data_IF_016513619385
#
_entry.id   IF_016513619385
#
_cell.length_a   1.000
_cell.length_b   1.000
_cell.length_c   1.000
_cell.angle_alpha   90.00
_cell.angle_beta   90.00
_cell.angle_gamma   90.00
#
_symmetry.space_group_name_H-M   'P 1'
#
loop_
_entity.id
_entity.type
_entity.pdbx_description
1 polymer ?
#
# COMPACT_ATOMS: atom_id res chain seq x y z
N UNK A 1 -3.32 29.64 1.27
CA UNK A 1 -3.68 28.27 0.88
C UNK A 1 -2.58 28.14 0.66
N UNK A 2 -1.41 26.77 0.71
CA UNK A 2 -0.39 25.97 0.20
C UNK A 2 -1.65 25.19 -0.84
N UNK A 3 -1.31 25.06 -1.99
CA UNK A 3 -2.01 24.29 -2.84
C UNK A 3 -1.48 22.70 -2.73
N UNK A 4 -3.01 21.90 -2.69
CA UNK A 4 -3.24 20.47 -2.60
C UNK A 4 -2.29 19.44 -3.44
N UNK A 5 -1.61 18.83 -1.97
CA UNK A 5 -0.32 17.95 -2.82
C UNK A 5 -1.26 16.84 -3.47
N UNK A 6 -0.54 16.27 -4.56
CA UNK A 6 -1.52 15.54 -5.40
C UNK A 6 -0.72 14.28 -5.55
N UNK A 7 -1.56 13.13 -5.04
CA UNK A 7 -1.17 11.68 -5.01
C UNK A 7 -1.78 10.69 -5.72
N UNK A 8 -0.58 10.09 -6.88
CA UNK A 8 -1.24 9.15 -7.47
C UNK A 8 -1.28 7.40 -6.75
N UNK A 9 -2.25 6.53 -6.63
CA UNK A 9 -1.73 5.60 -6.05
C UNK A 9 -2.49 4.29 -6.97
N UNK A 10 -1.43 3.31 -6.82
CA UNK A 10 -1.55 2.06 -7.17
C UNK A 10 -1.12 1.02 -6.58
N UNK A 11 -1.68 -0.17 -7.02
CA UNK A 11 -0.68 -1.11 -6.07
C UNK A 11 -1.10 -2.94 -7.14
N UNK A 12 -0.65 -3.68 -6.57
CA UNK A 12 -1.03 -5.18 -7.15
C UNK A 12 -0.48 -5.11 -8.90
N UNK A 13 0.84 -5.14 -8.87
CA UNK A 13 1.06 -5.02 -10.95
C UNK A 13 1.66 -6.03 -10.45
N UNK A 14 2.24 -6.91 -9.99
CA UNK A 14 2.76 -8.74 -9.93
C UNK A 14 4.01 -8.32 -11.34
N UNK A 15 4.56 -6.93 -11.20
CA UNK A 15 5.81 -7.11 -12.54
C UNK A 15 5.10 -6.05 -13.66
N UNK A 16 3.68 -6.10 -14.20
CA UNK A 16 3.59 -5.54 -15.18
C UNK A 16 2.86 -4.25 -15.03
N UNK A 17 4.04 -3.20 -14.30
CA UNK A 17 4.13 -2.16 -13.51
C UNK A 17 4.27 -1.43 -15.04
N UNK A 18 4.78 -1.69 -16.16
CA UNK A 18 5.16 -0.94 -17.40
C UNK A 18 3.78 -0.75 -18.17
N UNK A 19 3.13 -1.52 -17.88
CA UNK A 19 1.89 -1.70 -18.50
C UNK A 19 0.81 -0.20 -18.05
N UNK A 20 1.49 0.50 -16.75
CA UNK A 20 0.59 1.21 -15.96
C UNK A 20 0.92 2.57 -16.71
N UNK A 21 -0.37 3.15 -17.15
CA UNK A 21 -0.69 4.62 -17.79
C UNK A 21 -0.68 5.45 -16.60
N UNK A 22 0.60 6.21 -15.78
CA UNK A 22 0.82 7.04 -14.52
C UNK A 22 0.01 9.13 -15.13
N UNK A 23 -0.75 9.06 -14.25
CA UNK A 23 -1.24 10.54 -14.36
C UNK A 23 -0.67 11.34 -13.77
N UNK A 24 -0.03 12.89 -13.99
CA UNK A 24 0.84 13.77 -13.16
C UNK A 24 0.34 13.71 -11.99
N UNK A 25 1.48 13.77 -10.78
CA UNK A 25 1.14 14.03 -9.65
C UNK A 25 2.52 14.59 -8.84
N UNK A 26 2.70 14.73 -7.32
CA UNK A 26 3.67 15.13 -6.77
C UNK A 26 4.35 13.76 -5.87
N UNK A 27 3.20 13.02 -5.42
CA UNK A 27 3.56 11.80 -4.85
C UNK A 27 3.13 10.12 -5.58
N UNK A 28 4.33 9.31 -6.05
CA UNK A 28 3.63 8.15 -6.62
C UNK A 28 3.61 6.91 -5.50
N UNK A 29 2.52 6.46 -5.04
CA UNK A 29 1.82 5.98 -3.64
C UNK A 29 1.95 4.14 -4.57
N UNK A 30 2.93 2.77 -4.74
CA UNK A 30 2.48 1.56 -4.63
C UNK A 30 2.59 1.16 -3.44
N UNK A 31 1.12 0.10 -3.32
CA UNK A 31 0.47 -0.06 -1.98
C UNK A 31 0.72 -1.64 -1.73
N UNK A 32 1.74 -2.23 -2.64
CA UNK A 32 2.58 -3.49 -2.58
C UNK A 32 2.06 -5.13 -4.02
N UNK A 33 2.82 -5.93 -3.84
CA UNK A 33 2.74 -7.03 -4.54
C UNK A 33 3.31 -6.26 -6.36
N UNK A 34 4.26 -5.38 -5.95
CA UNK A 34 5.60 -5.34 -6.95
C UNK A 34 5.95 -5.68 -7.81
N UNK A 35 5.97 -7.27 -7.33
CA UNK A 35 7.01 -8.34 -8.25
C UNK A 35 6.04 -9.35 -8.98
N UNK A 36 6.58 -10.12 -9.66
CA UNK A 36 5.86 -11.07 -10.52
C UNK A 36 6.12 -12.58 -9.82
N UNK A 37 7.11 -12.83 -9.64
CA UNK A 37 7.99 -13.79 -8.75
C UNK A 37 8.51 -13.56 -7.11
N UNK A 38 8.86 -12.46 -6.22
CA UNK A 38 9.33 -12.40 -5.47
C UNK A 38 11.10 -12.29 -5.46
N UNK A 39 11.79 -12.23 -6.58
CA UNK A 39 12.73 -11.89 -6.54
C UNK A 39 13.80 -10.90 -6.98
N UNK A 40 15.04 -11.21 -6.35
CA UNK A 40 15.93 -9.67 -6.20
C UNK A 40 15.76 -9.17 -7.85
N UNK A 41 15.83 -10.00 -8.49
CA UNK A 41 15.57 -9.13 -10.09
C UNK A 41 14.12 -8.66 -10.50
N UNK A 42 13.55 -9.19 -9.93
CA UNK A 42 12.13 -8.68 -10.29
C UNK A 42 12.09 -7.44 -9.41
N UNK A 43 12.43 -7.10 -7.94
CA UNK A 43 12.42 -6.04 -7.24
C UNK A 43 13.34 -4.84 -8.00
N UNK A 44 14.83 -5.61 -7.98
CA UNK A 44 15.52 -4.30 -9.19
C UNK A 44 14.83 -3.78 -10.15
N UNK A 45 14.11 -4.58 -11.33
CA UNK A 45 13.11 -4.07 -12.55
C UNK A 45 12.44 -2.95 -11.68
N UNK A 46 11.55 -3.49 -11.22
CA UNK A 46 10.36 -2.41 -10.33
C UNK A 46 11.19 -1.10 -9.70
N UNK A 47 12.27 -1.21 -9.08
CA UNK A 47 12.85 -0.08 -8.61
C UNK A 47 13.64 0.68 -9.62
N UNK A 48 13.65 -0.07 -10.69
CA UNK A 48 14.58 0.73 -12.03
C UNK A 48 13.22 1.54 -13.01
N UNK A 49 12.12 1.00 -12.62
CA UNK A 49 10.76 1.32 -13.63
C UNK A 49 10.64 2.62 -12.50
N UNK A 50 10.10 2.42 -11.04
CA UNK A 50 9.08 3.36 -10.29
C UNK A 50 10.57 4.23 -10.03
N UNK A 51 11.92 4.36 -10.28
CA UNK A 51 12.92 5.67 -10.18
C UNK A 51 12.55 6.43 -11.42
N UNK A 52 12.57 5.32 -12.28
CA UNK A 52 11.92 6.47 -13.91
C UNK A 52 10.68 7.29 -13.79
N UNK A 53 10.03 7.68 -12.95
CA UNK A 53 8.28 8.35 -13.13
C UNK A 53 8.90 9.51 -12.88
N UNK A 54 7.89 10.30 -13.27
CA UNK A 54 8.40 11.68 -12.98
C UNK A 54 7.34 12.21 -11.72
N UNK A 55 8.00 12.11 -10.61
CA UNK A 55 7.33 12.10 -9.59
C UNK A 55 8.02 13.43 -8.48
N UNK A 56 7.77 13.98 -7.59
CA UNK A 56 8.54 14.30 -6.89
C UNK A 56 9.02 13.73 -5.47
N UNK A 57 8.43 12.66 -5.28
CA UNK A 57 8.61 11.55 -3.92
C UNK A 57 8.12 10.62 -4.70
N UNK A 58 8.46 9.20 -4.51
CA UNK A 58 8.25 7.69 -4.73
C UNK A 58 8.38 6.89 -3.35
N UNK A 59 6.81 6.42 -3.35
CA UNK A 59 6.83 6.01 -1.79
C UNK A 59 6.39 4.50 -2.05
N UNK A 60 6.77 3.57 -1.93
CA UNK A 60 6.04 2.10 -2.02
C UNK A 60 6.13 1.48 -0.46
N UNK A 61 5.18 -0.20 -0.05
CA UNK A 61 5.12 -0.50 0.35
C UNK A 61 5.31 -2.10 0.14
N UNK A 62 5.83 -3.55 0.13
CA UNK A 62 6.24 -4.57 -0.38
C UNK A 62 4.68 -4.90 0.10
N UNK A 63 4.25 -6.12 -0.74
CA UNK A 63 3.34 -7.08 -0.64
C UNK A 63 3.51 -8.55 -0.03
N UNK A 64 2.38 -9.26 -0.43
CA UNK A 64 2.45 -10.74 0.02
C UNK A 64 3.59 -11.44 -1.25
N UNK A 65 3.30 -11.26 -2.27
CA UNK A 65 4.49 -11.51 -3.57
C UNK A 65 5.23 -11.51 -3.42
N UNK A 66 6.16 -10.53 -2.32
CA UNK A 66 7.20 -9.61 -2.47
C UNK A 66 8.17 -10.46 -1.41
N UNK A 67 8.48 -11.81 -1.83
CA UNK A 67 9.27 -12.65 -0.88
C UNK A 67 11.12 -11.79 -0.52
N UNK A 68 11.68 -11.51 -1.49
CA UNK A 68 13.18 -10.86 -1.64
C UNK A 68 13.02 -9.79 -0.46
N UNK A 69 12.20 -9.03 -0.55
CA UNK A 69 12.97 -8.15 0.72
C UNK A 69 12.51 -8.48 1.78
N UNK A 70 11.52 -9.38 1.95
CA UNK A 70 10.92 -10.17 3.43
C UNK A 70 12.46 -11.09 4.23
N UNK A 71 13.00 -11.61 3.05
CA UNK A 71 14.31 -12.40 3.22
C UNK A 71 15.63 -11.99 3.61
N UNK A 72 15.94 -10.33 2.65
CA UNK A 72 17.08 -9.60 2.88
C UNK A 72 16.47 -8.18 2.68
N UNK A 73 15.78 -8.02 4.01
CA UNK A 73 15.55 -6.48 3.80
C UNK A 73 16.53 -5.94 3.92
N UNK A 74 17.72 -5.56 4.49
CA UNK A 74 19.06 -4.56 4.55
C UNK A 74 19.26 -4.44 3.30
N UNK A 75 19.29 -5.52 2.27
CA UNK A 75 19.34 -5.29 1.10
C UNK A 75 18.28 -4.86 0.16
N UNK A 76 17.01 -5.03 0.16
CA UNK A 76 16.32 -4.78 -0.15
C UNK A 76 16.18 -3.39 -0.11
N UNK A 77 16.14 -2.54 1.55
CA UNK A 77 16.21 -1.07 1.43
C UNK A 77 17.56 -0.49 0.79
N UNK A 78 18.75 -1.17 0.64
CA UNK A 78 19.85 -0.42 -0.02
C UNK A 78 19.87 -0.10 -1.11
N UNK A 79 19.32 -0.75 -2.01
CA UNK A 79 19.04 -0.98 -3.40
C UNK A 79 17.69 0.03 -3.69
N UNK A 80 16.62 0.04 -2.73
CA UNK A 80 15.81 1.29 -2.74
C UNK A 80 16.39 2.80 -2.60
N UNK A 81 17.17 2.41 -1.95
CA UNK A 81 18.15 4.14 -1.62
C UNK A 81 18.99 4.49 -2.80
N UNK A 82 19.49 3.27 -3.32
CA UNK A 82 20.51 4.01 -4.75
C UNK A 82 19.70 4.22 -5.49
N UNK A 83 18.33 3.89 -5.49
CA UNK A 83 17.47 4.32 -6.55
C UNK A 83 17.02 5.54 -6.42
N UNK A 84 16.55 6.14 -5.19
CA UNK A 84 16.16 7.18 -4.58
C UNK A 84 14.97 7.14 -4.78
N UNK A 85 14.45 5.83 -4.13
CA UNK A 85 12.92 5.89 -4.07
C UNK A 85 12.98 5.44 -2.64
N UNK A 86 11.75 5.29 -1.95
CA UNK A 86 11.63 5.13 -0.35
C UNK A 86 10.63 3.58 -0.06
N UNK A 87 11.25 3.06 0.29
CA UNK A 87 10.26 1.71 0.64
C UNK A 87 10.17 1.76 2.03
N UNK A 88 8.67 1.66 2.52
CA UNK A 88 8.37 1.69 3.74
C UNK A 88 7.96 0.83 3.96
N UNK A 89 8.20 -0.12 5.44
CA UNK A 89 8.49 -0.89 5.63
C UNK A 89 8.63 -0.69 7.84
N UNK A 90 7.38 -0.59 7.79
CA UNK A 90 6.94 -0.15 9.50
C UNK A 90 7.99 1.44 9.85
N UNK A 91 7.58 2.05 8.86
CA UNK A 91 8.13 3.36 8.64
C UNK A 91 7.46 4.42 8.00
N UNK A 92 7.92 5.67 8.33
CA UNK A 92 7.60 6.78 7.79
C UNK A 92 8.23 7.62 7.10
N UNK A 93 7.42 8.68 6.53
CA UNK A 93 8.44 9.54 5.52
C UNK A 93 7.50 11.10 5.70
N UNK A 94 8.01 12.13 5.11
CA UNK A 94 7.37 13.14 5.37
C UNK A 94 7.40 14.24 3.82
N UNK A 95 6.14 14.64 2.99
CA UNK A 95 6.23 15.57 2.18
C UNK A 95 5.09 16.47 2.66
N UNK A 96 6.25 17.50 2.83
CA UNK A 96 5.54 19.22 3.31
C UNK A 96 4.85 19.00 4.44
N UNK A 97 5.05 18.75 5.12
CA UNK A 97 4.18 18.20 6.52
C UNK A 97 3.50 17.45 6.28
N UNK A 98 2.86 16.81 5.33
CA UNK A 98 2.32 15.46 5.54
C UNK A 98 2.92 14.21 5.80
N UNK A 99 2.30 13.49 6.97
CA UNK A 99 2.80 12.28 7.41
C UNK A 99 2.63 11.18 6.75
N UNK A 100 3.19 10.39 5.91
CA UNK A 100 2.73 9.19 5.90
C UNK A 100 3.50 7.96 6.60
N UNK A 101 2.95 6.99 6.63
CA UNK A 101 3.65 5.63 7.22
C UNK A 101 2.80 4.64 6.49
N UNK A 102 4.21 3.54 6.47
CA UNK A 102 3.77 2.53 5.66
C UNK A 102 4.25 1.03 5.95
N UNK A 103 3.40 0.10 6.14
CA UNK A 103 3.92 -1.41 6.40
C UNK A 103 3.38 -2.07 5.35
N UNK A 104 4.09 -3.45 5.12
CA UNK A 104 3.97 -4.89 4.02
C UNK A 104 3.10 -5.60 4.70
N UNK A 105 2.82 -5.58 6.12
CA UNK A 105 2.46 -6.83 6.63
C UNK A 105 1.00 -6.54 6.50
N UNK A 106 0.78 -8.37 6.46
CA UNK A 106 -1.24 -8.66 6.58
C UNK A 106 -1.28 -10.04 7.12
N UNK A 107 -2.64 -10.21 7.63
CA UNK A 107 -2.89 -11.34 7.83
C UNK A 107 -2.20 -12.61 7.68
N UNK A 108 -2.28 -13.48 8.55
CA UNK A 108 -1.59 -15.05 7.95
C UNK A 108 -2.52 -16.04 7.01
N UNK A 109 -2.83 -15.86 6.11
CA UNK A 109 -4.15 -17.22 4.97
C UNK A 109 -2.61 -18.34 4.39
N UNK A 110 -1.88 -17.98 4.16
CA UNK A 110 -1.02 -19.05 3.54
C UNK A 110 0.60 -18.88 4.35
N UNK A 111 1.66 -19.32 3.90
CA UNK A 111 2.77 -19.09 4.02
C UNK A 111 3.72 -18.15 3.02
N UNK A 112 3.13 -16.84 3.11
CA UNK A 112 4.04 -16.07 1.80
C UNK A 112 4.10 -15.02 2.70
N UNK A 113 4.99 -13.95 1.82
CA UNK A 113 5.90 -13.25 2.24
C UNK A 113 5.22 -11.79 3.37
N UNK A 114 5.55 -11.08 4.31
CA UNK A 114 4.96 -10.18 5.49
C UNK A 114 3.70 -10.74 5.83
N UNK A 115 3.43 -12.10 6.24
CA UNK A 115 2.26 -12.20 6.76
C UNK A 115 2.58 -13.21 8.26
N UNK A 116 1.61 -12.56 8.82
CA UNK A 116 1.66 -12.52 10.48
C UNK A 116 0.32 -12.96 11.21
N UNK A 117 0.70 -13.59 12.66
CA UNK A 117 -0.55 -14.22 12.84
C UNK A 117 -1.15 -13.29 13.44
N UNK A 118 -2.82 -13.70 13.47
CA UNK A 118 -3.89 -12.71 13.68
C UNK A 118 -3.78 -12.87 15.49
N UNK A 119 -3.70 -11.56 16.68
CA UNK A 119 -3.62 -11.20 17.65
C UNK A 119 -1.95 -10.37 17.65
N UNK A 120 -1.18 -11.05 19.30
CA UNK A 120 -0.40 -10.07 19.69
C UNK A 120 0.98 -10.30 18.31
N UNK A 121 1.23 -11.14 17.52
CA UNK A 121 2.25 -11.08 16.18
C UNK A 121 2.08 -9.89 15.30
N UNK A 122 0.56 -9.80 14.75
CA UNK A 122 0.24 -9.11 13.71
C UNK A 122 0.08 -7.14 14.67
N UNK A 123 -0.49 -7.30 15.93
CA UNK A 123 -0.53 -6.44 16.25
C UNK A 123 0.63 -4.82 17.32
N UNK A 124 1.48 -5.78 17.12
CA UNK A 124 2.89 -5.15 17.41
C UNK A 124 3.13 -4.37 16.19
N UNK A 125 2.96 -4.46 14.88
CA UNK A 125 2.75 -3.93 13.54
C UNK A 125 2.31 -2.76 13.63
N UNK A 126 1.02 -2.98 14.20
CA UNK A 126 0.07 -1.80 14.24
C UNK A 126 0.36 -0.69 15.52
N UNK A 127 1.20 -1.27 16.27
CA UNK A 127 1.34 -0.46 17.63
C UNK A 127 2.40 0.66 17.18
N UNK A 128 3.02 0.50 16.02
CA UNK A 128 4.36 1.20 15.87
C UNK A 128 3.50 2.48 14.64
N UNK A 129 2.47 2.50 14.25
CA UNK A 129 1.82 3.49 13.56
C UNK A 129 1.46 4.60 14.38
N UNK A 130 2.34 5.66 14.02
CA UNK A 130 2.00 7.17 14.79
C UNK A 130 0.96 7.80 14.96
N UNK A 131 -0.05 7.90 15.81
CA UNK A 131 -1.09 8.53 16.08
C UNK A 131 -1.41 9.56 15.02
N UNK A 132 -0.38 10.48 15.11
CA UNK A 132 -0.32 11.65 14.06
C UNK A 132 0.10 11.26 12.33
N UNK A 133 -0.63 9.96 11.90
CA UNK A 133 -0.31 9.50 10.46
C UNK A 133 -1.71 9.99 9.60
N UNK A 134 -1.07 11.07 8.60
CA UNK A 134 -2.31 11.59 7.82
C UNK A 134 -2.38 10.77 7.15
N UNK A 135 -1.60 9.86 5.97
CA UNK A 135 -1.53 8.96 4.70
C UNK A 135 -1.23 7.58 5.39
N UNK A 136 -1.68 6.87 5.50
CA UNK A 136 -1.78 5.65 5.93
C UNK A 136 -1.51 4.58 4.71
N UNK A 137 -0.30 3.89 4.35
CA UNK A 137 -0.28 2.57 3.15
C UNK A 137 -0.16 1.64 3.57
N UNK A 138 -0.87 0.91 3.29
CA UNK A 138 -0.46 -0.88 3.67
C UNK A 138 -1.02 -1.37 2.43
N UNK A 139 -0.81 -2.62 2.53
CA UNK A 139 -1.02 -3.97 1.62
C UNK A 139 -1.96 -4.58 1.22
N UNK A 140 -2.31 -5.03 3.19
CA UNK A 140 -3.98 -5.55 3.01
C UNK A 140 -5.31 -4.17 3.35
N UNK A 141 -6.13 -4.90 3.43
CA UNK A 141 -7.33 -4.21 3.45
C UNK A 141 -8.06 -4.13 5.30
N UNK A 142 -8.08 -3.20 6.33
CA UNK A 142 -8.66 -3.50 7.53
C UNK A 142 -10.08 -4.46 6.85
N UNK A 143 -10.74 -4.77 8.14
CA UNK A 143 -12.11 -5.69 7.86
C UNK A 143 -13.28 -4.70 7.36
N UNK A 144 -14.01 -5.35 6.99
CA UNK A 144 -15.60 -4.64 6.61
C UNK A 144 -15.41 -3.54 5.70
N UNK A 145 -13.71 -3.49 4.93
CA UNK A 145 -13.51 -2.09 4.29
C UNK A 145 -12.72 -2.80 2.95
N UNK A 146 -13.88 -2.65 1.42
CA UNK A 146 -13.15 -3.62 0.57
C UNK A 146 -12.40 -4.61 0.24
N UNK A 147 -12.94 -5.38 1.00
CA UNK A 147 -11.86 -7.01 1.87
C UNK A 147 -12.90 -7.82 1.40
N UNK A 148 -13.80 -8.08 0.52
CA UNK A 148 -14.91 -8.78 0.14
C UNK A 148 -13.59 -9.90 -0.84
N UNK A 149 -13.97 -11.32 -0.35
CA UNK A 149 -13.30 -12.09 -1.93
C UNK A 149 -14.63 -13.24 -2.10
N UNK A 150 -14.69 -13.57 -3.86
CA UNK A 150 -15.94 -14.43 -4.28
C UNK A 150 -15.02 -15.98 -4.12
N UNK A 151 -15.71 -16.73 -2.83
CA UNK A 151 -15.11 -18.38 -2.83
C UNK A 151 -15.18 -18.91 -4.39
N UNK A 152 -14.60 -20.33 -4.77
CA UNK A 152 -15.39 -21.01 -5.73
C UNK A 152 -16.52 -21.13 -5.66
N UNK A 153 -17.35 -21.52 -4.15
CA UNK A 153 -18.30 -22.21 -4.48
C UNK A 153 -19.91 -20.86 -4.45
N UNK A 154 -19.74 -19.57 -4.55
CA UNK A 154 -20.42 -18.07 -4.72
C UNK A 154 -20.06 -17.20 -3.79
N UNK A 155 -20.01 -18.02 -2.80
CA UNK A 155 -19.73 -17.61 -1.58
C UNK A 155 -18.95 -16.12 -0.86
N UNK A 156 -19.51 -15.17 -0.52
CA UNK A 156 -18.40 -14.07 0.24
C UNK A 156 -17.81 -14.15 1.13
N UNK A 157 -16.25 -14.02 1.69
CA UNK A 157 -15.91 -14.13 3.13
C UNK A 157 -15.41 -12.69 3.07
N UNK A 158 -15.31 -12.25 3.95
CA UNK A 158 -14.05 -10.59 4.33
C UNK A 158 -12.81 -11.16 4.95
N UNK A 159 -11.88 -10.72 4.40
CA UNK A 159 -10.85 -11.03 5.13
C UNK A 159 -9.87 -9.90 4.98
N UNK A 160 -10.22 -8.76 5.23
CA UNK A 160 -9.31 -7.82 6.13
C UNK A 160 -9.15 -8.19 7.39
N UNK A 161 -7.92 -7.25 7.75
CA UNK A 161 -7.91 -7.60 9.61
C UNK A 161 -8.34 -6.59 10.35
N UNK A 162 -8.84 -7.20 11.29
CA UNK A 162 -10.14 -6.77 12.09
C UNK A 162 -8.79 -5.59 13.53
N UNK A 163 -7.91 -6.13 13.60
CA UNK A 163 -7.09 -5.58 14.50
C UNK A 163 -6.41 -4.26 14.23
N UNK A 164 -6.07 -4.11 12.66
CA UNK A 164 -5.91 -2.64 11.79
C UNK A 164 -6.93 -1.86 11.88
N UNK A 165 -8.44 -2.70 12.10
CA UNK A 165 -9.45 -1.58 11.77
C UNK A 165 -9.45 -0.90 13.20
N UNK A 166 -8.79 -1.80 13.83
CA UNK A 166 -9.12 -1.19 15.16
C UNK A 166 -7.83 0.04 15.70
N UNK A 167 -6.86 -0.25 15.04
CA UNK A 167 -5.78 1.09 15.21
C UNK A 167 -6.40 2.13 14.46
N UNK A 168 -6.89 1.74 12.95
CA UNK A 168 -7.32 2.89 12.17
C UNK A 168 -8.36 3.95 12.70
N UNK A 169 -9.01 3.72 13.54
CA UNK A 169 -10.37 4.03 14.24
C UNK A 169 -9.81 5.33 15.67
N UNK A 170 -8.27 4.44 15.86
CA UNK A 170 -7.39 5.48 16.51
C UNK A 170 -6.70 5.82 16.15
N UNK A 171 -6.05 5.96 15.55
CA UNK A 171 -4.82 6.98 14.28
C UNK A 171 -6.02 7.82 13.64
N UNK A 172 -7.17 8.00 13.20
CA UNK A 172 -7.65 8.44 12.01
C UNK A 172 -7.47 9.63 11.16
N UNK A 173 -6.47 8.32 10.04
CA UNK A 173 -5.96 9.22 9.00
C UNK A 173 -6.72 9.50 8.20
N UNK A 174 -6.46 10.64 7.74
CA UNK A 174 -7.02 11.44 6.51
C UNK A 174 -7.46 10.66 4.94
N UNK A 175 -6.19 9.73 4.61
CA UNK A 175 -6.28 8.49 3.65
C UNK A 175 -5.63 7.46 4.25
N UNK A 176 -6.26 6.42 3.74
CA UNK A 176 -5.82 4.78 3.73
C UNK A 176 -6.05 4.08 2.45
N UNK A 177 -4.77 3.94 2.14
CA UNK A 177 -4.40 3.07 0.77
C UNK A 177 -3.96 2.02 1.05
N UNK A 178 -4.60 1.11 0.10
CA UNK A 178 -4.30 -0.47 0.09
C UNK A 178 -4.16 -0.91 -1.03
N UNK A 179 -4.77 -2.84 -1.68
CA UNK A 179 -4.67 -3.42 -1.90
C UNK A 179 -5.12 -4.79 -1.62
N UNK A 180 -4.21 -5.07 -2.44
CA UNK A 180 -4.26 -7.01 -1.84
C UNK A 180 -5.70 -7.69 -2.51
N UNK A 181 -6.58 -7.24 -2.23
CA UNK A 181 -8.15 -7.33 -2.87
C UNK A 181 -8.45 -7.37 -3.97
N UNK A 182 -8.23 -8.04 -4.96
CA UNK A 182 -8.08 -7.20 -6.53
C UNK A 182 -9.75 -6.93 -6.55
N UNK A 183 -10.53 -7.90 -6.11
CA UNK A 183 -11.84 -7.48 -6.42
C UNK A 183 -12.78 -6.30 -5.45
N UNK A 184 -11.76 -5.53 -4.65
CA UNK A 184 -12.04 -4.24 -3.92
C UNK A 184 -11.44 -3.16 -4.37
N UNK A 185 -10.97 -3.25 -5.70
CA UNK A 185 -11.34 -1.70 -6.33
C UNK A 185 -11.71 -1.25 -5.92
N UNK A 186 -11.85 0.13 -5.22
CA UNK A 186 -12.48 1.28 -5.31
C UNK A 186 -12.24 2.48 -3.68
N UNK A 187 -13.28 3.06 -3.54
CA UNK A 187 -13.39 4.16 -2.67
C UNK A 187 -13.98 3.86 -1.89
N UNK A 188 -14.06 4.15 -0.35
CA UNK A 188 -15.01 4.31 0.62
C UNK A 188 -14.45 5.50 1.84
N UNK A 189 -15.29 5.99 2.47
CA UNK A 189 -15.30 7.53 2.87
C UNK A 189 -15.78 6.54 4.23
N UNK A 190 -15.05 6.79 5.41
CA UNK A 190 -15.94 6.34 6.73
C UNK A 190 -15.39 7.27 7.65
N UNK A 191 -15.73 7.78 9.10
CA UNK A 191 -15.62 8.42 10.29
C UNK A 191 -14.33 9.37 9.49
N UNK A 192 -14.26 10.23 8.82
CA UNK A 192 -13.54 10.95 8.33
C UNK A 192 -12.12 10.37 7.75
N UNK A 193 -11.95 9.59 7.22
CA UNK A 193 -10.92 8.51 6.64
C UNK A 193 -11.29 8.32 5.02
N UNK A 194 -10.93 8.88 4.26
CA UNK A 194 -11.00 8.36 3.03
C UNK A 194 -10.24 6.68 2.77
N UNK A 195 -10.55 5.28 2.30
CA UNK A 195 -10.12 4.06 2.37
C UNK A 195 -10.13 4.05 0.35
N UNK A 196 -8.76 3.41 -0.08
CA UNK A 196 -8.96 3.55 -1.31
C UNK A 196 -7.83 2.03 -1.60
N UNK A 197 -8.51 1.04 -2.09
CA UNK A 197 -8.01 -0.22 -2.89
C UNK A 197 -7.79 -0.14 -4.25
N UNK A 198 -6.12 -0.07 -3.97
CA UNK A 198 -5.97 0.58 -5.81
C UNK A 198 -5.55 -0.43 -6.13
N UNK A 199 -6.06 -1.81 -6.33
CA UNK A 199 -5.29 -3.02 -6.83
C UNK A 199 -5.55 -2.63 -8.50
N UNK A 200 -4.66 -2.27 -9.27
CA UNK A 200 -4.25 -2.36 -10.36
C UNK A 200 -4.99 -3.26 -11.94
N UNK A 201 -4.56 -4.92 -10.54
CA UNK A 201 -4.71 -5.67 -11.53
C UNK A 201 -6.29 -6.07 -11.45
N UNK A 202 -7.19 -7.18 -12.08
CA UNK A 202 -8.51 -7.72 -11.20
C UNK A 202 -8.27 -8.99 -11.57
N UNK A 203 -9.32 -10.12 -10.76
CA UNK A 203 -8.86 -11.42 -10.27
C UNK A 203 -8.40 -12.18 -11.44
N UNK A 204 -8.25 -11.94 -11.92
CA UNK A 204 -7.73 -12.30 -13.31
C UNK A 204 -6.26 -11.95 -13.96
N UNK A 205 -5.32 -11.45 -12.81
CA UNK A 205 -4.57 -11.06 -12.58
C UNK A 205 -4.22 -10.24 -14.08
N UNK A 206 -4.72 -9.20 -14.66
CA UNK A 206 -4.56 -8.49 -15.59
C UNK A 206 -5.06 -6.74 -15.23
N UNK A 207 -4.01 -6.04 -15.92
CA UNK A 207 -4.26 -4.76 -15.52
C UNK A 207 -5.71 -4.14 -16.29
N UNK A 208 -6.39 -3.92 -15.28
CA UNK A 208 -7.60 -3.34 -15.41
C UNK A 208 -8.16 -2.69 -15.07
N UNK A 209 -7.87 -2.05 -13.43
CA UNK A 209 -8.20 -0.72 -12.76
C UNK A 209 -7.06 0.67 -13.58
N UNK A 210 -7.68 2.01 -13.58
CA UNK A 210 -6.50 3.04 -13.44
C UNK A 210 -6.31 3.36 -12.04
N UNK A 211 -5.09 4.19 -12.15
CA UNK A 211 -4.34 4.41 -11.18
C UNK A 211 -5.49 5.93 -10.69
N UNK A 212 -5.19 5.33 -8.97
CA UNK A 212 -6.93 6.63 -8.34
C UNK A 212 -5.54 7.83 -8.19
N UNK A 213 -6.18 8.47 -8.18
CA UNK A 213 -5.65 10.47 -7.89
C UNK A 213 -6.39 10.94 -6.55
N UNK A 214 -5.26 11.05 -5.88
CA UNK A 214 -6.16 12.27 -5.07
C UNK A 214 -5.76 13.59 -4.41
N UNK A 215 -6.23 14.76 -4.58
CA UNK A 215 -5.88 16.05 -3.82
C UNK A 215 -5.95 15.90 -2.36
N UNK A 216 -5.23 15.91 -1.64
CA UNK A 216 -4.84 16.22 0.01
C UNK A 216 -4.41 17.26 0.19
N UNK A 217 -5.53 18.47 0.93
CA UNK A 217 -5.28 19.63 1.23
C UNK A 217 -4.46 19.26 2.62
N UNK A 218 -3.42 19.86 2.46
CA UNK A 218 -2.75 19.80 3.75
C UNK A 218 -3.54 20.72 5.13
N UNK A 219 -3.75 19.79 5.99
CA UNK A 219 -5.10 20.36 6.85
C UNK A 219 -4.41 20.29 8.09
N UNK A 220 -4.54 21.48 9.16
CA UNK A 220 -4.85 21.67 10.15
C UNK A 220 -5.77 20.48 10.88
N UNK A 221 -4.86 19.38 11.57
CA UNK A 221 -5.99 18.39 12.58
C UNK A 221 -5.95 19.62 13.62
N UNK A 222 -7.20 20.07 13.21
CA UNK A 222 -8.11 20.66 14.51
C UNK A 222 -7.69 20.15 15.95
#
# INVERSE_FOLDING_TARGET
>A
MSDPLVIVCISDTHGEHESVELPRGDVLVHAGDVTAHGTESDWRRFLDWFASRDFAHRLFVAGNHDSFPEAASERAACLAREKGVTWLNDSGYRVDGVRFWGSPITPRFHDWAFMRDPGPDIERHWALIPDDTDVLIMHGPPIDVLDEVERPDGTRERTGCPSLARRIRRVRPALHVFGHIHEGYGRIEDDGTTYLNVSTMNNGYRIANPPVVVEHVRGDRA
#
